data_IF_075060948868
#
_entry.id   IF_075060948868
#
_cell.length_a   1.000
_cell.length_b   1.000
_cell.length_c   1.000
_cell.angle_alpha   90.00
_cell.angle_beta   90.00
_cell.angle_gamma   90.00
#
_symmetry.space_group_name_H-M   'P 1'
#
loop_
_entity.id
_entity.type
_entity.pdbx_description
1 polymer ?
#
# COMPACT_ATOMS: atom_id res chain seq x y z
N UNK A 1 27.33 -13.28 -0.76
CA UNK A 1 27.35 -12.01 -0.77
C UNK A 1 25.81 -11.55 -0.37
N UNK A 2 26.84 -10.37 0.81
CA UNK A 2 24.57 -9.81 1.34
C UNK A 2 24.16 -8.91 0.27
N UNK A 3 22.42 -9.27 0.03
CA UNK A 3 21.74 -8.97 -1.39
C UNK A 3 22.06 -7.49 -0.88
N UNK A 4 22.53 -6.41 -1.67
CA UNK A 4 22.79 -5.38 -1.52
C UNK A 4 21.52 -4.42 -1.08
N UNK A 5 20.39 -4.76 -1.84
CA UNK A 5 19.02 -4.51 -1.64
C UNK A 5 18.20 -4.32 0.23
N UNK A 6 19.44 -4.91 1.39
CA UNK A 6 19.12 -4.51 2.40
C UNK A 6 19.92 -3.48 2.70
N UNK A 7 20.86 -2.44 2.36
CA UNK A 7 21.27 -1.53 2.48
C UNK A 7 20.24 0.01 2.08
N UNK A 8 19.32 -0.22 1.34
CA UNK A 8 18.26 0.70 1.41
C UNK A 8 17.60 0.78 2.17
N UNK A 9 17.35 0.08 3.20
CA UNK A 9 16.80 0.30 4.53
C UNK A 9 15.58 -0.55 4.55
N UNK A 10 14.60 -0.37 5.48
CA UNK A 10 13.53 -0.91 6.03
C UNK A 10 12.47 -0.48 6.02
N UNK A 11 11.03 -0.75 6.31
CA UNK A 11 10.27 -0.69 6.03
C UNK A 11 8.95 -1.42 6.75
N UNK A 12 8.57 -0.41 7.89
CA UNK A 12 7.24 -1.31 8.86
C UNK A 12 5.35 -0.42 8.41
N UNK A 13 4.45 -1.35 8.19
CA UNK A 13 3.38 -0.60 8.19
C UNK A 13 2.65 -0.79 9.52
N UNK A 14 2.07 0.28 9.78
CA UNK A 14 1.10 0.67 10.85
C UNK A 14 -0.63 0.76 10.28
N UNK A 15 -1.28 0.54 10.68
CA UNK A 15 -1.37 -1.11 11.44
C UNK A 15 -1.19 -2.55 10.92
N UNK A 16 -0.87 -2.84 11.38
CA UNK A 16 -0.02 -4.48 10.59
C UNK A 16 -0.60 -5.15 10.79
N UNK A 17 -2.03 -5.69 10.04
CA UNK A 17 -2.95 -6.74 9.89
C UNK A 17 -4.14 -6.91 8.96
N UNK A 18 -4.58 -8.08 8.74
CA UNK A 18 -5.37 -8.37 7.95
C UNK A 18 -6.25 -7.10 7.77
N UNK A 19 -6.51 -6.38 6.44
CA UNK A 19 -7.42 -5.60 5.84
C UNK A 19 -9.09 -6.39 4.90
N UNK A 20 -10.17 -5.43 5.79
CA UNK A 20 -11.34 -6.18 5.45
C UNK A 20 -11.50 -5.04 3.82
N UNK A 21 -11.52 -6.34 2.80
CA UNK A 21 -11.77 -5.51 1.46
C UNK A 21 -12.91 -4.35 1.75
N UNK A 22 -12.46 -3.19 0.86
CA UNK A 22 -13.40 -1.86 0.81
C UNK A 22 -13.59 -1.14 2.74
N UNK A 23 -12.68 -1.80 3.31
CA UNK A 23 -12.37 -0.87 4.38
C UNK A 23 -11.96 0.42 4.36
N UNK A 24 -12.09 1.37 4.81
CA UNK A 24 -11.71 2.85 5.19
C UNK A 24 -11.56 3.22 6.43
N UNK A 25 -9.89 3.15 5.97
CA UNK A 25 -8.85 3.42 7.28
C UNK A 25 -7.64 4.28 6.77
N UNK A 26 -6.97 4.43 8.03
CA UNK A 26 -5.75 4.86 8.14
C UNK A 26 -4.56 3.69 7.90
N UNK A 27 -3.36 4.29 7.05
CA UNK A 27 -2.10 3.08 7.45
C UNK A 27 -0.98 3.98 7.09
N UNK A 28 -0.44 3.64 7.92
CA UNK A 28 1.21 4.54 7.84
C UNK A 28 2.29 3.33 7.69
N UNK A 29 2.91 3.81 6.71
CA UNK A 29 4.18 3.08 6.52
C UNK A 29 5.61 4.17 6.72
N UNK A 30 6.81 3.33 7.65
CA UNK A 30 7.94 3.92 8.06
C UNK A 30 8.61 3.67 7.14
N UNK A 31 9.30 4.00 6.38
CA UNK A 31 10.80 3.55 5.30
C UNK A 31 12.43 4.03 6.65
N UNK A 32 12.60 3.34 7.51
CA UNK A 32 13.66 3.63 7.66
C UNK A 32 15.10 3.68 7.07
N UNK A 33 15.52 4.83 6.20
CA UNK A 33 16.75 4.75 5.31
C UNK A 33 17.75 4.06 6.24
N UNK A 34 17.93 3.35 5.07
CA UNK A 34 19.32 2.50 5.29
C UNK A 34 20.73 3.00 4.80
N UNK A 35 21.76 1.90 4.95
CA UNK A 35 23.07 2.56 5.01
C UNK A 35 23.95 3.12 3.62
N UNK A 36 22.73 2.99 2.89
CA UNK A 36 23.34 4.29 1.54
C UNK A 36 22.88 4.91 1.47
N UNK A 37 22.01 5.73 2.70
CA UNK A 37 21.15 7.16 2.39
C UNK A 37 20.12 7.69 1.03
N UNK A 38 19.53 8.44 1.28
CA UNK A 38 19.15 8.60 -0.32
C UNK A 38 19.35 10.14 -0.42
N UNK A 39 20.45 10.15 -1.60
CA UNK A 39 21.07 11.70 -1.81
C UNK A 39 19.93 12.76 -2.21
N UNK A 40 20.37 14.12 -2.59
CA UNK A 40 19.18 14.98 -3.55
C UNK A 40 19.16 14.72 -4.67
N UNK A 41 17.70 14.37 -5.37
CA UNK A 41 17.27 14.04 -6.64
C UNK A 41 16.68 12.44 -6.50
N UNK A 42 16.96 12.19 -5.16
CA UNK A 42 16.70 10.30 -4.81
C UNK A 42 15.37 10.53 -5.10
N UNK A 43 14.73 9.14 -5.19
CA UNK A 43 13.03 8.84 -5.63
C UNK A 43 12.78 7.93 -4.29
N UNK A 44 11.69 8.05 -3.79
CA UNK A 44 11.03 6.56 -3.36
C UNK A 44 9.65 6.63 -4.13
N UNK A 45 8.79 5.24 -4.01
CA UNK A 45 8.09 4.70 -4.40
C UNK A 45 7.23 4.05 -3.64
N UNK A 46 6.01 4.56 -3.28
CA UNK A 46 5.20 3.44 -2.76
C UNK A 46 4.07 2.73 -3.84
N UNK A 47 4.82 1.36 -4.15
CA UNK A 47 4.08 0.65 -5.63
C UNK A 47 3.15 -0.57 -5.09
N UNK A 48 1.87 -0.29 -5.76
CA UNK A 48 0.39 -1.24 -6.02
C UNK A 48 0.85 -1.56 -7.12
N UNK A 49 0.08 -3.13 -7.10
CA UNK A 49 -0.63 -3.52 -8.49
C UNK A 49 -1.36 -2.86 -8.97
N UNK A 50 -1.10 -3.23 -10.26
CA UNK A 50 -2.33 -2.55 -11.71
C UNK A 50 -3.56 -3.12 -11.31
N UNK A 51 -4.00 -4.15 -10.83
CA UNK A 51 -5.15 -4.75 -10.96
C UNK A 51 -5.39 -4.99 -9.51
N UNK A 52 -5.12 -3.44 -8.69
CA UNK A 52 -5.99 -3.19 -7.28
C UNK A 52 -6.48 -2.13 -7.67
N UNK A 53 -7.97 -1.64 -6.63
CA UNK A 53 -8.72 -0.62 -6.82
C UNK A 53 -8.56 0.31 -5.65
N UNK A 54 -7.68 0.11 -5.17
CA UNK A 54 -7.71 0.82 -3.90
C UNK A 54 -7.12 2.24 -4.62
N UNK A 55 -8.45 3.35 -3.32
CA UNK A 55 -8.56 4.46 -3.46
C UNK A 55 -7.20 5.13 -3.79
N UNK A 56 -7.23 6.18 -4.97
CA UNK A 56 -6.35 7.04 -5.55
C UNK A 56 -6.39 7.90 -4.23
N UNK A 57 -4.65 7.97 -3.54
CA UNK A 57 -4.06 9.38 -3.24
C UNK A 57 -4.11 10.40 -3.45
N UNK A 58 -4.64 11.34 -3.03
CA UNK A 58 -4.66 13.10 -2.99
C UNK A 58 -3.93 13.55 -1.88
N UNK A 59 -3.38 14.90 -1.55
CA UNK A 59 -2.18 15.79 -1.39
C UNK A 59 -2.86 17.02 -0.47
N UNK A 60 -3.88 16.97 -1.32
CA UNK A 60 -3.81 18.96 -1.42
C UNK A 60 -5.47 19.12 -0.49
N UNK A 61 -6.39 18.25 0.39
CA UNK A 61 -7.39 18.61 0.87
C UNK A 61 -7.19 17.52 2.32
N UNK A 62 -7.29 18.37 3.55
CA UNK A 62 -7.04 17.43 4.47
C UNK A 62 -8.21 16.93 4.71
N UNK A 63 -9.73 17.67 4.72
CA UNK A 63 -10.97 16.69 5.16
C UNK A 63 -11.59 16.20 4.27
N UNK A 64 -10.76 15.78 2.67
CA UNK A 64 -11.54 14.89 2.05
C UNK A 64 -10.87 13.55 1.98
N UNK A 65 -11.41 12.68 1.28
CA UNK A 65 -10.91 11.15 1.02
C UNK A 65 -9.47 11.20 0.92
N UNK A 66 -9.24 9.85 1.02
CA UNK A 66 -7.76 9.40 0.51
C UNK A 66 -6.88 10.66 0.87
N UNK A 67 -6.99 11.04 1.48
CA UNK A 67 -5.80 12.68 2.18
C UNK A 67 -4.43 11.96 2.62
N UNK A 68 -3.61 11.38 2.01
CA UNK A 68 -2.15 11.63 2.51
C UNK A 68 -1.02 12.61 2.36
N UNK A 69 -0.59 12.49 3.71
CA UNK A 69 0.56 13.10 4.16
C UNK A 69 2.11 12.28 3.88
N UNK A 70 3.15 12.57 3.56
CA UNK A 70 4.42 12.34 3.49
C UNK A 70 5.32 13.33 4.11
N UNK A 71 6.21 12.89 5.52
CA UNK A 71 7.01 13.51 6.09
C UNK A 71 8.00 12.88 6.33
N UNK A 72 9.81 13.98 7.02
CA UNK A 72 10.93 13.01 7.40
C UNK A 72 11.26 13.51 8.78
N UNK A 73 12.10 12.89 9.30
CA UNK A 73 12.65 13.05 10.10
C UNK A 73 14.26 14.10 9.45
N UNK A 74 14.27 13.78 8.79
CA UNK A 74 15.84 14.03 8.04
C UNK A 74 15.41 15.92 7.60
N UNK A 75 16.74 16.25 7.26
CA UNK A 75 16.35 17.87 6.51
C UNK A 75 16.31 17.92 5.56
N UNK A 76 15.55 16.94 4.55
CA UNK A 76 15.88 16.99 2.83
C UNK A 76 14.27 17.45 3.06
N UNK A 77 13.72 17.91 1.73
CA UNK A 77 12.31 18.44 1.78
C UNK A 77 11.74 16.99 0.83
N UNK A 78 10.59 17.11 0.50
CA UNK A 78 9.89 15.61 0.36
C UNK A 78 8.43 16.07 -0.91
N UNK A 79 8.81 16.01 -1.31
CA UNK A 79 7.49 16.18 -2.91
C UNK A 79 6.61 14.76 -3.25
N UNK A 80 5.29 14.82 -2.55
CA UNK A 80 4.61 13.17 -3.45
C UNK A 80 3.87 14.25 -4.12
N UNK A 81 3.65 12.73 -5.14
CA UNK A 81 2.48 12.82 -6.18
C UNK A 81 2.32 11.55 -6.48
N UNK A 82 0.88 11.54 -6.82
CA UNK A 82 -0.17 9.85 -7.69
C UNK A 82 0.48 9.83 -8.96
N UNK A 83 0.69 8.77 -9.40
CA UNK A 83 0.80 8.74 -10.43
C UNK A 83 0.73 7.14 -10.81
N UNK A 84 -0.64 6.90 -12.48
CA UNK A 84 -1.45 5.40 -12.03
C UNK A 84 -0.42 4.88 -13.63
N UNK A 85 1.05 5.16 -13.92
CA UNK A 85 2.26 4.70 -14.75
C UNK A 85 3.33 5.37 -14.49
N UNK A 86 3.94 5.15 -13.26
CA UNK A 86 4.73 6.12 -12.68
C UNK A 86 5.93 4.31 -12.62
N UNK A 87 6.21 3.23 -12.85
CA UNK A 87 6.89 2.08 -12.58
C UNK A 87 6.29 0.94 -13.92
N UNK A 88 6.81 -0.34 -13.90
CA UNK A 88 6.71 -1.18 -14.90
C UNK A 88 5.74 -2.10 -14.35
N UNK A 89 4.68 -2.77 -15.05
CA UNK A 89 3.67 -3.77 -14.99
C UNK A 89 4.28 -5.09 -14.11
N UNK A 90 3.65 -5.27 -12.89
CA UNK A 90 1.86 -5.50 -12.24
C UNK A 90 2.35 -3.58 -11.50
N UNK A 91 3.66 -3.10 -11.05
CA UNK A 91 3.49 -2.08 -9.70
C UNK A 91 3.44 -0.71 -10.24
N UNK A 92 2.62 -0.97 -11.40
CA UNK A 92 2.71 1.01 -11.74
C UNK A 92 1.82 2.10 -11.30
N UNK A 93 1.28 1.28 -10.28
CA UNK A 93 0.64 2.98 -9.96
C UNK A 93 1.25 2.97 -8.71
N UNK A 94 1.63 4.28 -8.72
CA UNK A 94 2.92 4.81 -7.66
C UNK A 94 2.33 5.67 -6.85
N UNK A 95 2.43 5.99 -5.58
CA UNK A 95 3.05 7.61 -5.46
C UNK A 95 4.30 7.62 -4.98
N UNK A 96 4.72 8.46 -5.81
CA UNK A 96 5.94 8.67 -6.22
C UNK A 96 6.24 10.57 -4.91
N UNK A 97 7.54 9.94 -4.45
CA UNK A 97 7.97 11.29 -3.75
C UNK A 97 9.72 11.39 -4.08
N UNK A 98 9.71 12.65 -4.44
CA UNK A 98 11.23 13.55 -4.61
C UNK A 98 11.73 13.75 -3.90
N UNK A 99 12.86 13.43 -3.19
CA UNK A 99 13.95 14.01 -2.58
C UNK A 99 14.41 15.37 -3.08
N UNK A 100 14.42 16.68 -2.77
CA UNK A 100 15.25 17.57 -2.93
C UNK A 100 15.23 18.41 -1.85
N UNK A 101 15.88 19.52 -1.70
CA UNK A 101 16.65 20.85 -1.18
C UNK A 101 17.01 20.13 0.37
N UNK A 102 18.27 19.22 -0.19
CA UNK A 102 19.01 18.28 1.02
C UNK A 102 18.47 16.58 0.49
N UNK A 103 19.48 15.88 1.61
CA UNK A 103 19.09 14.45 1.58
C UNK A 103 19.10 13.49 2.77
N UNK A 104 18.85 12.04 2.83
CA UNK A 104 18.37 11.79 4.35
C UNK A 104 19.31 10.83 4.44
N UNK A 105 19.52 10.86 5.60
CA UNK A 105 20.96 10.19 6.22
C UNK A 105 20.12 8.93 6.72
N UNK A 106 20.97 7.88 6.85
CA UNK A 106 21.13 6.31 7.69
C UNK A 106 20.32 7.01 9.04
N UNK A 107 18.96 6.35 8.72
CA UNK A 107 18.25 6.09 10.18
C UNK A 107 17.36 7.01 10.25
N UNK A 108 17.05 8.47 9.21
CA UNK A 108 16.32 8.67 8.84
C UNK A 108 14.91 8.32 8.91
N UNK A 109 13.44 9.02 9.14
CA UNK A 109 12.62 7.93 8.56
C UNK A 109 12.10 9.09 7.35
N UNK A 110 11.35 8.23 6.35
CA UNK A 110 10.41 8.77 5.71
C UNK A 110 8.94 7.89 6.13
N UNK A 111 7.82 9.16 6.44
CA UNK A 111 6.39 8.55 6.68
C UNK A 111 5.57 8.75 5.79
N UNK A 112 5.13 7.69 5.15
CA UNK A 112 3.69 8.11 4.38
C UNK A 112 2.51 7.10 4.90
N UNK A 113 1.88 8.44 5.36
CA UNK A 113 0.43 8.54 5.84
C UNK A 113 -0.90 8.23 4.84
N UNK A 114 -1.24 7.02 4.49
CA UNK A 114 -2.23 7.23 3.50
C UNK A 114 -3.67 7.20 4.62
N UNK A 115 -4.75 8.18 3.85
CA UNK A 115 -6.42 8.43 5.11
C UNK A 115 -5.70 9.02 6.24
N UNK A 116 -5.33 10.31 6.20
CA UNK A 116 -4.86 10.94 7.00
C UNK A 116 -5.91 11.14 7.94
N UNK A 117 -6.50 11.35 8.76
CA UNK A 117 -7.56 11.53 9.12
C UNK A 117 -7.15 12.86 10.39
N UNK A 118 -6.09 13.39 10.41
CA UNK A 118 -5.51 14.64 11.11
C UNK A 118 -6.69 15.59 10.89
N UNK A 119 -6.51 15.68 9.45
CA UNK A 119 -7.20 16.94 9.00
C UNK A 119 -8.81 16.76 8.73
N UNK A 120 -9.19 15.70 9.43
CA UNK A 120 -10.69 15.49 9.57
C UNK A 120 -11.63 14.44 8.01
N UNK A 121 -10.65 14.27 7.27
CA UNK A 121 -10.82 12.95 6.21
C UNK A 121 -10.64 11.50 6.91
N UNK A 122 -11.65 11.47 6.41
CA UNK A 122 -12.48 9.89 6.71
C UNK A 122 -11.46 8.99 6.48
N UNK A 123 -10.68 8.67 6.07
CA UNK A 123 -9.07 8.20 5.44
C UNK A 123 -9.84 7.85 4.18
N UNK A 124 -8.46 6.65 3.48
CA UNK A 124 -8.79 6.07 2.33
C UNK A 124 -9.19 4.87 2.14
N UNK A 125 -9.89 4.28 1.11
CA UNK A 125 -10.54 2.91 0.85
C UNK A 125 -9.86 1.98 0.50
N UNK A 126 -9.46 0.78 1.12
CA UNK A 126 -8.68 -0.37 0.77
C UNK A 126 -9.17 -0.86 -0.87
N UNK A 127 -8.09 -2.22 -1.14
CA UNK A 127 -9.43 -2.76 -2.46
C UNK A 127 -10.08 -3.26 -2.28
N UNK A 128 -11.22 -3.64 -3.04
CA UNK A 128 -12.68 -3.91 -2.72
C UNK A 128 -12.96 -6.16 -2.96
N UNK A 129 -11.60 -6.04 -2.84
CA UNK A 129 -11.63 -7.32 -3.14
C UNK A 129 -10.21 -8.61 -2.07
N UNK A 130 -10.39 -9.34 -2.25
CA UNK A 130 -10.09 -10.26 -1.58
C UNK A 130 -8.48 -10.75 -2.48
N UNK A 131 -7.27 -10.54 -1.05
CA UNK A 131 -6.00 -11.37 -1.93
C UNK A 131 -5.26 -11.58 -0.78
N UNK A 132 -4.52 -12.75 -0.60
CA UNK A 132 -3.85 -13.23 0.54
C UNK A 132 -2.42 -12.46 0.90
N UNK A 133 -1.75 -12.21 -0.32
CA UNK A 133 -0.99 -10.98 -0.17
C UNK A 133 -0.68 -10.34 -0.97
N UNK A 134 -1.24 -8.96 -0.43
CA UNK A 134 -1.45 -7.25 -1.21
C UNK A 134 0.21 -6.62 -0.52
N UNK A 135 1.02 -6.47 -1.80
CA UNK A 135 2.05 -5.98 -1.49
C UNK A 135 2.46 -4.85 -1.25
N UNK A 136 2.68 -3.95 -0.69
CA UNK A 136 2.86 -2.40 -0.41
C UNK A 136 4.28 -2.16 -0.81
N UNK A 137 4.48 -2.07 -2.11
CA UNK A 137 6.10 -2.56 -2.53
C UNK A 137 6.39 -0.70 -2.33
N UNK A 138 7.58 -0.68 -1.56
CA UNK A 138 8.33 0.46 -1.19
C UNK A 138 9.44 0.23 -2.76
N UNK A 139 9.91 1.37 -3.63
CA UNK A 139 11.14 1.41 -3.89
C UNK A 139 12.00 2.48 -4.08
N UNK A 140 13.00 1.90 -3.82
CA UNK A 140 14.32 3.73 -3.83
C UNK A 140 15.27 3.52 -5.13
N UNK A 141 15.54 4.60 -5.25
CA UNK A 141 16.46 5.02 -6.21
C UNK A 141 17.13 6.65 -4.88
N UNK A 142 18.35 5.75 -4.40
CA UNK A 142 19.34 6.56 -3.63
C UNK A 142 20.16 7.29 -4.34
N UNK A 143 20.13 7.50 -5.05
CA UNK A 143 21.82 8.07 -5.90
C UNK A 143 21.03 8.81 -7.26
N UNK A 144 19.81 9.00 -7.31
CA UNK A 144 18.94 9.76 -8.68
C UNK A 144 19.70 9.17 -10.11
N UNK A 145 19.83 7.91 -10.16
CA UNK A 145 20.20 7.10 -11.17
C UNK A 145 19.12 6.56 -12.47
N UNK A 146 17.61 7.11 -12.02
CA UNK A 146 16.74 7.10 -12.31
C UNK A 146 16.23 5.20 -12.54
N UNK A 147 17.01 4.61 -11.09
CA UNK A 147 17.34 3.10 -11.05
C UNK A 147 16.50 2.48 -9.06
N UNK A 148 15.03 2.91 -9.47
CA UNK A 148 14.50 2.05 -8.51
C UNK A 148 15.06 0.63 -7.94
N UNK A 149 14.93 0.42 -6.88
CA UNK A 149 15.37 -1.26 -6.43
C UNK A 149 14.31 -1.08 -5.41
N UNK A 150 14.01 -2.78 -5.23
CA UNK A 150 12.48 -2.83 -3.95
C UNK A 150 13.23 -2.97 -2.62
N UNK A 151 13.02 -2.49 -1.64
CA UNK A 151 13.23 -2.55 -0.11
C UNK A 151 12.29 -3.77 0.08
N UNK A 152 13.36 -4.97 0.39
CA UNK A 152 13.08 -6.41 0.85
C UNK A 152 12.03 -6.45 1.99
N UNK A 153 11.32 -5.72 2.81
CA UNK A 153 11.12 -5.83 4.27
C UNK A 153 9.73 -5.14 3.90
N UNK A 154 9.49 -4.89 2.52
CA UNK A 154 8.22 -4.03 1.65
C UNK A 154 7.22 -4.68 2.25
N UNK A 155 5.72 -4.29 3.31
CA UNK A 155 5.20 -4.73 4.06
C UNK A 155 3.77 -5.61 2.89
N UNK A 156 3.56 -6.72 3.58
CA UNK A 156 2.75 -7.67 2.95
C UNK A 156 1.46 -7.83 3.77
N UNK A 157 0.41 -7.50 3.62
CA UNK A 157 -0.77 -7.57 4.07
C UNK A 157 -1.86 -8.74 3.69
N UNK A 158 -2.69 -9.43 4.17
CA UNK A 158 -3.80 -10.10 3.52
C UNK A 158 -5.20 -8.99 3.44
N UNK A 159 -5.72 -9.07 2.31
CA UNK A 159 -6.72 -8.60 2.14
C UNK A 159 -8.04 -9.55 2.11
N UNK A 160 -8.80 -9.68 3.22
CA UNK A 160 -9.86 -10.50 3.75
C UNK A 160 -11.36 -9.94 3.46
N UNK A 161 -12.48 -11.23 3.35
CA UNK A 161 -14.15 -10.84 3.47
C UNK A 161 -13.86 -10.22 5.00
N UNK A 162 -14.78 -9.16 5.12
CA UNK A 162 -15.40 -8.89 5.91
C UNK A 162 -16.55 -9.78 6.97
N UNK A 163 -17.16 -9.12 7.69
CA UNK A 163 -17.85 -10.49 8.67
C UNK A 163 -19.25 -10.80 7.65
N UNK A 164 -19.64 -12.00 7.12
CA UNK A 164 -20.95 -12.34 6.21
C UNK A 164 -22.14 -11.46 7.05
N UNK A 165 -22.71 -10.81 5.95
CA UNK A 165 -24.02 -10.23 6.14
C UNK A 165 -25.28 -11.20 5.58
N UNK A 166 -25.07 -11.88 4.77
CA UNK A 166 -26.24 -12.75 4.51
C UNK A 166 -25.32 -14.36 3.92
N UNK A 167 -26.01 -15.40 4.17
CA UNK A 167 -25.89 -16.66 3.81
C UNK A 167 -26.08 -16.96 2.59
N UNK A 168 -25.55 -17.31 1.84
CA UNK A 168 -26.23 -18.01 0.62
C UNK A 168 -26.18 -19.51 0.00
N UNK A 169 -27.31 -20.05 -0.17
CA UNK A 169 -27.28 -21.60 -0.39
C UNK A 169 -27.48 -21.83 -1.86
N UNK A 170 -26.52 -22.60 -2.81
CA UNK A 170 -26.21 -23.27 -4.03
C UNK A 170 -26.08 -24.03 -4.00
N UNK A 171 -27.99 -24.28 -4.71
CA UNK A 171 -28.49 -25.79 -5.08
C UNK A 171 -27.93 -26.19 -6.61
N UNK A 172 -28.26 -27.34 -6.58
CA UNK A 172 -28.01 -27.62 -8.58
C UNK A 172 -29.39 -27.42 -8.82
N UNK A 173 -30.04 -27.28 -10.26
CA UNK A 173 -31.01 -26.78 -10.69
C UNK A 173 -31.97 -28.12 -10.83
N UNK A 174 -31.72 -29.20 -10.80
CA UNK A 174 -31.82 -30.38 -10.97
C UNK A 174 -31.39 -31.44 -9.93
N UNK A 175 -32.57 -32.16 -9.74
CA UNK A 175 -32.52 -33.09 -8.30
C UNK A 175 -33.35 -34.50 -8.12
N UNK A 176 -32.92 -35.23 -8.01
CA UNK A 176 -34.14 -36.83 -8.56
C UNK A 176 -34.67 -37.02 -6.57
N UNK A 177 -36.10 -37.08 -6.51
CA UNK A 177 -36.99 -37.34 -4.94
C UNK A 177 -36.00 -38.74 -4.39
N UNK A 178 -35.50 -38.27 -3.34
CA UNK A 178 -35.11 -39.03 -2.40
C UNK A 178 -33.71 -39.33 -2.97
N UNK A 179 -33.37 -38.38 -3.44
CA UNK A 179 -31.81 -38.62 -3.54
C UNK A 179 -30.79 -37.29 -2.77
N UNK A 180 -30.00 -37.35 -2.53
CA UNK A 180 -29.14 -36.75 -1.80
C UNK A 180 -28.18 -35.43 -2.66
N UNK A 181 -28.37 -33.92 -2.86
CA UNK A 181 -27.70 -33.27 -3.45
C UNK A 181 -26.62 -32.37 -2.90
N UNK A 182 -25.63 -32.44 -3.66
CA UNK A 182 -24.46 -31.19 -3.08
C UNK A 182 -24.69 -29.93 -3.09
N UNK A 183 -24.98 -29.05 -1.95
CA UNK A 183 -25.13 -27.78 -1.75
C UNK A 183 -23.78 -26.85 -1.46
N UNK A 184 -23.59 -26.09 -2.48
CA UNK A 184 -22.68 -25.13 -2.08
C UNK A 184 -23.37 -23.61 -1.20
N UNK A 185 -22.20 -23.66 0.15
CA UNK A 185 -22.75 -22.79 1.13
C UNK A 185 -21.85 -21.34 1.13
N UNK A 186 -21.97 -20.15 0.67
CA UNK A 186 -21.00 -19.24 0.75
C UNK A 186 -21.40 -18.17 1.47
N UNK A 187 -21.25 -17.14 2.34
CA UNK A 187 -21.33 -16.21 2.91
C UNK A 187 -21.15 -14.77 2.28
N UNK A 188 -22.04 -13.96 2.12
CA UNK A 188 -21.73 -12.70 1.42
C UNK A 188 -21.07 -11.06 2.16
N UNK A 189 -20.15 -11.01 2.30
CA UNK A 189 -20.17 -9.54 3.07
C UNK A 189 -20.67 -8.47 2.83
N UNK A 190 -21.05 -7.20 2.77
CA UNK A 190 -21.59 -5.98 2.42
C UNK A 190 -20.86 -5.31 1.06
#
# INVERSE_FOLDING_TARGET
MRDAAHRLGHVTLTPDRPIVAGEVGTWTLTLTVGSYGIDEGGTIKLARRFASDWERPQFDDPAAPAYTTVTTTGEAKLRARYDPKAHVRPWMKCVVIDVYDGSLAPGDQVVITLGDARGGSPGIRAQSFIESAHELRVLVDPTNACLVRRVPSSPVVAVVAGPPASVVVIAPTRAVVGESVALFVKGEDR
#
